data_IF_847043910379
#
_entry.id   IF_847043910379
#
_cell.length_a   1.000
_cell.length_b   1.000
_cell.length_c   1.000
_cell.angle_alpha   90.00
_cell.angle_beta   90.00
_cell.angle_gamma   90.00
#
_symmetry.space_group_name_H-M   'P 1'
#
loop_
_entity.id
_entity.type
_entity.pdbx_description
1 polymer ?
#
# COMPACT_ATOMS: atom_id res chain seq x y z
N UNK A 1 13.05 -6.49 -9.81
CA UNK A 1 11.66 -6.17 -9.31
C UNK A 1 11.35 -4.42 -9.83
N UNK A 2 10.33 -3.91 -9.04
CA UNK A 2 10.39 -2.25 -9.47
C UNK A 2 10.86 -1.00 -9.23
N UNK A 3 10.42 0.02 -9.51
CA UNK A 3 11.36 0.92 -8.80
C UNK A 3 10.83 1.56 -7.73
N UNK A 4 10.95 2.33 -6.42
CA UNK A 4 10.76 2.99 -5.57
C UNK A 4 11.27 4.63 -5.22
N UNK A 5 10.49 5.70 -5.19
CA UNK A 5 11.34 6.98 -5.11
C UNK A 5 11.55 7.39 -3.53
N UNK A 6 10.71 6.64 -2.72
CA UNK A 6 11.49 6.79 -1.06
C UNK A 6 10.42 5.99 -0.49
N UNK A 7 11.36 6.03 0.71
CA UNK A 7 11.21 5.39 2.35
C UNK A 7 10.91 6.20 3.15
N UNK A 8 9.71 6.25 4.19
CA UNK A 8 9.57 7.54 5.46
C UNK A 8 9.39 6.89 6.26
N UNK A 9 9.94 7.05 7.57
CA UNK A 9 9.69 6.21 8.80
C UNK A 9 10.29 7.62 9.77
N UNK A 10 9.59 7.61 10.83
CA UNK A 10 8.09 6.95 11.62
C UNK A 10 7.65 8.22 10.37
N UNK A 11 6.43 7.14 9.87
CA UNK A 11 5.14 7.33 8.99
C UNK A 11 3.80 6.98 10.20
N UNK A 12 2.61 7.99 10.50
CA UNK A 12 1.71 8.15 11.56
C UNK A 12 0.26 8.12 10.63
N UNK A 13 0.87 8.68 9.21
CA UNK A 13 -0.43 9.10 7.87
C UNK A 13 -0.83 7.96 7.53
N UNK A 14 -0.62 7.16 7.28
CA UNK A 14 -0.45 5.83 6.50
C UNK A 14 -0.92 4.39 7.08
N UNK A 15 -1.95 4.73 8.11
CA UNK A 15 -2.14 3.52 8.95
C UNK A 15 -2.11 3.71 10.77
N UNK A 16 -2.15 2.40 11.38
CA UNK A 16 -2.21 2.75 12.67
C UNK A 16 -1.11 2.98 13.09
N UNK A 17 -0.45 3.49 14.02
CA UNK A 17 0.65 3.66 15.18
C UNK A 17 1.99 4.28 13.83
N UNK A 18 2.92 3.36 14.32
CA UNK A 18 4.53 4.18 13.82
C UNK A 18 4.46 3.31 12.81
N UNK A 19 4.79 3.83 11.28
CA UNK A 19 4.92 2.45 10.57
C UNK A 19 6.44 3.32 9.75
N UNK A 20 6.69 2.14 8.84
CA UNK A 20 7.81 2.51 7.30
C UNK A 20 6.44 2.48 6.72
N UNK A 21 6.93 3.22 5.57
CA UNK A 21 6.36 3.86 4.19
C UNK A 21 7.23 3.83 3.16
N UNK A 22 6.63 2.92 2.31
CA UNK A 22 7.25 3.02 0.88
C UNK A 22 6.34 3.19 -0.26
N UNK A 23 7.49 4.06 -0.73
CA UNK A 23 6.41 4.86 -2.21
C UNK A 23 7.00 4.44 -3.53
N UNK A 24 6.15 3.44 -4.04
CA UNK A 24 6.86 2.93 -5.46
C UNK A 24 6.55 3.80 -6.52
N UNK A 25 7.38 3.52 -7.50
CA UNK A 25 7.57 4.29 -8.90
C UNK A 25 6.68 3.76 -9.59
N UNK A 26 5.98 4.64 -10.56
CA UNK A 26 4.80 4.02 -12.00
C UNK A 26 3.50 4.18 -11.47
N UNK A 27 2.76 4.71 -12.27
CA UNK A 27 1.31 4.67 -12.05
C UNK A 27 1.21 4.70 -13.28
N UNK A 28 -0.18 4.07 -14.22
CA UNK A 28 -0.96 4.24 -15.34
C UNK A 28 -2.23 4.64 -15.37
N UNK A 29 -3.07 4.99 -13.51
CA UNK A 29 -4.28 5.83 -13.50
C UNK A 29 -3.79 7.14 -13.91
N UNK A 30 -3.17 7.81 -13.47
CA UNK A 30 -2.79 8.95 -13.54
C UNK A 30 -4.19 10.28 -12.54
N UNK A 31 -4.86 10.03 -11.60
CA UNK A 31 -5.57 10.07 -10.82
C UNK A 31 -5.42 12.06 -11.05
N UNK A 32 -7.10 12.61 -11.70
CA UNK A 32 -7.15 13.99 -11.11
C UNK A 32 -6.50 14.59 -10.14
N UNK A 33 -5.63 15.81 -9.98
CA UNK A 33 -5.32 16.15 -8.58
C UNK A 33 -4.46 15.37 -7.77
N UNK A 34 -3.44 14.14 -7.85
CA UNK A 34 -3.04 13.18 -7.63
C UNK A 34 -2.18 14.31 -6.71
N UNK A 35 -1.90 14.01 -5.55
CA UNK A 35 -0.77 14.38 -4.38
C UNK A 35 0.70 14.11 -4.55
N UNK A 36 0.91 13.27 -5.71
CA UNK A 36 2.17 12.26 -6.10
C UNK A 36 2.38 12.13 -7.06
N UNK A 37 1.95 12.94 -8.38
CA UNK A 37 2.19 12.85 -9.94
C UNK A 37 3.26 12.86 -10.10
N UNK A 38 4.58 13.10 -9.26
CA UNK A 38 5.78 12.55 -9.35
C UNK A 38 6.16 11.30 -9.85
N UNK A 39 5.30 10.44 -9.10
CA UNK A 39 5.78 8.79 -8.76
C UNK A 39 4.91 8.32 -10.50
N UNK A 40 4.48 9.04 -11.21
CA UNK A 40 3.44 8.52 -12.11
C UNK A 40 4.59 7.54 -13.06
N UNK A 41 6.00 8.12 -13.19
CA UNK A 41 6.93 8.12 -14.07
C UNK A 41 7.37 6.66 -13.96
N UNK A 42 7.77 5.59 -14.64
CA UNK A 42 8.25 4.32 -14.44
C UNK A 42 9.67 4.03 -14.26
N UNK A 43 9.94 4.98 -14.98
CA UNK A 43 11.81 5.10 -14.65
C UNK A 43 12.80 6.32 -13.96
N UNK A 44 11.54 6.57 -13.12
CA UNK A 44 11.86 7.67 -11.83
C UNK A 44 12.32 6.83 -10.46
N UNK A 45 12.91 7.26 -9.47
CA UNK A 45 13.34 6.54 -8.68
C UNK A 45 14.84 5.43 -8.07
N UNK A 46 14.57 4.87 -7.87
CA UNK A 46 15.61 4.01 -7.36
C UNK A 46 15.08 2.26 -7.88
N UNK A 47 16.09 1.67 -8.09
CA UNK A 47 15.32 0.05 -8.17
C UNK A 47 15.07 -0.38 -7.04
N UNK A 48 14.41 -1.45 -6.56
CA UNK A 48 14.27 -2.28 -5.04
C UNK A 48 15.36 -3.29 -5.65
N UNK A 49 16.21 -3.79 -4.39
CA UNK A 49 17.33 -4.60 -4.86
C UNK A 49 17.51 -5.52 -3.31
N UNK A 50 18.19 -6.08 -2.87
CA UNK A 50 18.05 -6.51 -2.09
C UNK A 50 18.74 -6.00 -0.68
N UNK A 51 19.68 -4.88 -1.12
CA UNK A 51 19.92 -3.99 -0.08
C UNK A 51 18.50 -2.90 0.25
N UNK A 52 18.04 -2.84 -0.86
CA UNK A 52 16.56 -2.02 -0.45
C UNK A 52 15.76 -2.88 0.61
N UNK A 53 15.35 -4.30 0.82
CA UNK A 53 14.55 -4.98 1.08
C UNK A 53 15.07 -5.45 2.42
N UNK A 54 16.58 -5.61 2.95
CA UNK A 54 17.13 -5.21 3.99
C UNK A 54 17.36 -4.08 4.83
N UNK A 55 16.90 -3.25 4.04
CA UNK A 55 16.58 -1.87 4.74
C UNK A 55 15.17 -1.83 5.08
N UNK A 56 14.35 -2.26 4.63
CA UNK A 56 13.22 -2.04 4.50
C UNK A 56 12.85 -3.01 6.05
N UNK A 57 13.31 -4.32 5.95
CA UNK A 57 13.34 -5.14 6.63
C UNK A 57 14.15 -4.67 8.69
N UNK A 58 14.77 -4.13 8.59
CA UNK A 58 15.76 -3.40 9.46
C UNK A 58 14.63 -2.61 10.11
N UNK A 59 14.38 -1.87 9.34
CA UNK A 59 13.65 -0.57 9.50
C UNK A 59 11.94 -1.48 10.46
N UNK A 60 11.77 -1.90 10.05
CA UNK A 60 9.90 -2.36 10.39
C UNK A 60 10.29 -3.37 11.62
N UNK A 61 11.26 -4.22 11.69
CA UNK A 61 12.05 -5.01 12.56
C UNK A 61 11.85 -4.49 14.18
N UNK A 62 12.11 -2.69 14.17
CA UNK A 62 12.31 -2.28 15.28
C UNK A 62 10.94 -2.02 16.06
N UNK A 63 11.10 -2.27 17.52
CA UNK A 63 9.73 -2.79 18.13
C UNK A 63 8.96 -1.60 18.49
N UNK A 64 8.82 -0.39 18.38
CA UNK A 64 7.90 0.70 18.03
C UNK A 64 7.14 0.73 16.34
N UNK A 65 8.04 -0.03 15.89
CA UNK A 65 7.28 -0.05 14.25
C UNK A 65 6.24 -0.62 14.04
N UNK A 66 4.87 -0.71 14.31
CA UNK A 66 4.07 -1.72 13.84
C UNK A 66 3.72 -2.43 12.26
N UNK A 67 4.44 -1.87 11.52
CA UNK A 67 4.31 -2.47 9.98
C UNK A 67 4.93 -1.81 8.99
N UNK A 68 4.52 -2.19 7.43
CA UNK A 68 4.89 -1.41 6.32
C UNK A 68 3.98 -1.26 5.73
N UNK A 69 3.50 0.01 4.99
CA UNK A 69 2.62 0.86 4.02
C UNK A 69 3.16 1.27 3.05
N UNK A 70 2.72 0.09 1.74
CA UNK A 70 2.87 0.74 0.92
C UNK A 70 1.65 1.42 -0.45
N UNK A 71 2.84 2.66 -0.95
CA UNK A 71 2.14 3.14 -1.34
C UNK A 71 2.65 3.98 -2.78
N UNK A 72 2.29 4.92 -3.54
CA UNK A 72 3.52 5.29 -4.28
C UNK A 72 2.75 5.78 -5.75
N UNK A 73 3.30 5.37 -6.96
CA UNK A 73 2.74 5.37 -7.70
C UNK A 73 0.98 4.37 -8.14
N UNK A 74 1.11 3.45 -8.67
CA UNK A 74 0.41 2.32 -8.42
C UNK A 74 1.35 1.18 -8.40
N UNK A 75 0.57 0.37 -6.70
CA UNK A 75 1.45 -1.18 -6.23
C UNK A 75 0.72 -2.07 -6.85
N UNK A 76 -0.69 -2.23 -7.10
CA UNK A 76 -1.15 -3.02 -8.09
C UNK A 76 -1.31 -3.07 -9.39
N UNK A 77 -0.50 -2.13 -10.20
CA UNK A 77 -0.17 -2.24 -11.50
C UNK A 77 0.68 -3.28 -11.71
N UNK A 78 0.92 -3.79 -13.14
CA UNK A 78 1.65 -5.33 -13.18
C UNK A 78 2.97 -5.12 -13.35
N UNK A 79 3.86 -4.29 -13.02
CA UNK A 79 5.33 -3.83 -12.86
C UNK A 79 5.39 -3.64 -11.46
N UNK A 80 4.68 -3.67 -10.90
CA UNK A 80 5.01 -3.61 -9.31
C UNK A 80 4.21 -4.56 -8.40
N UNK A 81 4.01 -6.31 -9.06
CA UNK A 81 3.06 -6.95 -8.19
C UNK A 81 4.28 -7.89 -7.96
N UNK A 82 5.69 -8.25 -8.49
CA UNK A 82 6.50 -8.62 -7.75
C UNK A 82 7.24 -7.85 -6.55
N UNK A 83 7.30 -6.51 -6.74
CA UNK A 83 7.88 -5.78 -5.78
C UNK A 83 6.80 -6.02 -3.98
N UNK A 84 5.61 -5.69 -4.61
CA UNK A 84 4.56 -5.96 -3.64
C UNK A 84 4.77 -7.13 -3.15
N UNK A 85 4.63 -8.07 -3.79
CA UNK A 85 4.43 -9.62 -2.92
C UNK A 85 5.98 -9.81 -1.97
N UNK A 86 7.01 -9.32 -2.55
CA UNK A 86 8.54 -9.36 -2.01
C UNK A 86 8.36 -8.49 -0.71
N UNK A 87 7.71 -7.81 -0.49
CA UNK A 87 7.59 -6.73 0.34
C UNK A 87 6.70 -7.35 1.60
N UNK A 88 5.92 -7.78 1.13
CA UNK A 88 4.71 -8.59 2.48
C UNK A 88 5.37 -9.74 2.58
N UNK A 89 6.31 -10.15 1.63
CA UNK A 89 6.79 -11.55 2.27
C UNK A 89 7.49 -11.45 3.73
N UNK A 90 8.61 -10.24 3.60
CA UNK A 90 10.00 -10.00 4.27
C UNK A 90 9.06 -9.47 5.39
N UNK A 91 8.59 -8.66 5.37
CA UNK A 91 7.51 -8.08 6.47
C UNK A 91 6.50 -9.24 7.52
N UNK A 92 6.21 -9.98 7.21
CA UNK A 92 5.15 -10.72 7.37
C UNK A 92 5.75 -11.96 8.02
N UNK A 93 7.11 -12.06 7.68
CA UNK A 93 7.84 -12.94 8.27
C UNK A 93 8.51 -12.56 9.74
N UNK A 94 8.23 -11.74 10.25
CA UNK A 94 8.14 -10.62 11.22
C UNK A 94 7.09 -10.49 12.01
N UNK A 95 7.36 -11.61 13.48
CA UNK A 95 6.23 -11.73 14.33
C UNK A 95 5.28 -9.91 14.40
N UNK A 96 3.92 -10.37 14.51
CA UNK A 96 3.29 -8.95 14.99
C UNK A 96 3.49 -7.21 14.13
N UNK A 97 3.80 -7.70 12.64
CA UNK A 97 4.12 -6.92 11.88
C UNK A 97 3.13 -7.03 11.19
N UNK A 98 2.03 -5.82 10.17
CA UNK A 98 1.40 -5.67 9.62
C UNK A 98 1.75 -5.27 8.24
N UNK A 99 0.58 -5.53 7.23
CA UNK A 99 0.84 -4.70 6.06
C UNK A 99 0.16 -3.82 5.40
N UNK A 100 -0.20 -2.60 5.37
CA UNK A 100 -0.92 -1.93 4.05
C UNK A 100 -0.71 -1.73 3.03
N UNK A 101 -1.55 -2.11 1.82
CA UNK A 101 -1.67 -1.65 0.35
C UNK A 101 -2.17 -0.35 0.21
N UNK A 102 -2.06 0.61 -0.97
CA UNK A 102 -3.00 1.42 -1.23
C UNK A 102 -3.10 1.31 -2.79
N UNK A 103 -3.95 0.93 -3.07
CA UNK A 103 -4.27 1.53 -4.50
C UNK A 103 -5.28 1.69 -5.37
N UNK A 104 -5.10 2.53 -6.55
CA UNK A 104 -6.60 3.48 -7.24
C UNK A 104 -7.29 1.83 -7.57
N UNK A 105 -6.86 0.79 -7.60
CA UNK A 105 -8.13 -0.08 -8.55
C UNK A 105 -8.85 -0.43 -7.32
N UNK A 106 -10.47 -1.35 -7.99
CA UNK A 106 -10.97 -1.51 -6.73
C UNK A 106 -11.04 -2.83 -6.89
N UNK A 107 -11.40 -3.23 -5.62
CA UNK A 107 -11.77 -4.67 -5.57
C UNK A 107 -12.05 -5.49 -6.06
N UNK A 108 -13.54 -5.37 -6.72
CA UNK A 108 -14.47 -5.84 -7.84
C UNK A 108 -13.66 -6.06 -9.17
N UNK A 109 -12.53 -5.56 -9.87
CA UNK A 109 -11.66 -5.50 -10.72
C UNK A 109 -10.22 -5.91 -10.46
N UNK A 110 -10.24 -6.49 -9.24
CA UNK A 110 -8.77 -7.37 -8.90
C UNK A 110 -8.45 -8.36 -9.68
N UNK A 111 -7.59 -8.69 -10.75
CA UNK A 111 -7.27 -9.62 -11.29
C UNK A 111 -6.44 -10.74 -10.24
N UNK A 112 -5.97 -12.28 -10.56
CA UNK A 112 -5.46 -13.00 -10.05
C UNK A 112 -3.62 -12.44 -9.91
N UNK A 113 -3.25 -12.19 -10.32
CA UNK A 113 -1.73 -11.78 -9.97
C UNK A 113 -1.87 -10.14 -8.88
N UNK A 114 -3.14 -9.47 -8.90
CA UNK A 114 -2.86 -8.42 -7.94
C UNK A 114 -3.44 -9.51 -6.86
N UNK A 115 -4.54 -10.24 -6.59
CA UNK A 115 -4.91 -10.93 -5.13
C UNK A 115 -3.81 -11.44 -4.62
N UNK A 116 -2.49 -12.10 -5.80
CA UNK A 116 -1.09 -13.24 -5.19
C UNK A 116 -0.72 -12.21 -4.78
N UNK A 117 -0.50 -10.79 -5.25
CA UNK A 117 0.31 -9.78 -4.47
C UNK A 117 0.10 -9.78 -3.18
N UNK A 118 -0.76 -9.28 -2.74
CA UNK A 118 -1.65 -8.98 -1.36
C UNK A 118 -1.98 -10.05 -0.68
N UNK A 119 -1.25 -11.21 -1.12
CA UNK A 119 -2.25 -12.21 -0.42
C UNK A 119 -2.01 -12.10 0.87
N UNK A 120 -0.65 -12.19 1.37
CA UNK A 120 -0.31 -11.91 2.60
C UNK A 120 -0.51 -10.53 3.18
N UNK A 121 -1.39 -9.50 2.89
CA UNK A 121 -1.50 -8.22 3.29
C UNK A 121 -2.06 -8.15 4.39
N UNK A 122 -2.95 -6.97 5.16
CA UNK A 122 -3.72 -7.11 6.69
C UNK A 122 -4.70 -6.40 5.66
N UNK A 123 -4.45 -5.31 5.21
CA UNK A 123 -5.42 -4.02 4.93
C UNK A 123 -4.97 -3.68 3.46
N UNK A 124 -6.14 -3.50 2.49
CA UNK A 124 -6.02 -3.08 1.27
C UNK A 124 -7.10 -1.59 1.59
N UNK A 125 -5.83 -0.80 1.27
CA UNK A 125 -6.83 0.80 0.59
C UNK A 125 -7.20 0.58 -0.87
N UNK A 126 -8.45 0.77 -1.08
CA UNK A 126 -9.35 0.75 -2.63
C UNK A 126 -9.57 1.62 -3.30
N UNK A 127 -9.51 2.05 -4.37
CA UNK A 127 -10.24 2.84 -5.15
C UNK A 127 -9.19 4.42 -5.16
N UNK A 128 -9.32 5.10 -6.52
CA UNK A 128 -9.12 6.27 -6.99
C UNK A 128 -9.19 7.29 -6.64
N UNK A 129 -8.32 7.84 -5.98
CA UNK A 129 -8.25 9.55 -5.52
C UNK A 129 -9.20 10.24 -5.84
N UNK A 130 -10.43 11.02 -5.69
CA UNK A 130 -11.16 11.66 -6.44
C UNK A 130 -10.77 13.12 -5.90
N UNK A 131 -10.96 14.08 -6.33
CA UNK A 131 -10.29 15.47 -5.87
C UNK A 131 -11.63 15.66 -4.93
N UNK A 132 -12.83 16.04 -6.19
CA UNK A 132 -14.60 16.12 -5.49
C UNK A 132 -14.62 15.53 -4.11
N UNK A 133 -13.86 14.38 -3.86
CA UNK A 133 -14.20 13.59 -2.53
C UNK A 133 -13.40 13.95 -1.12
N UNK A 134 -12.49 14.68 -1.85
CA UNK A 134 -11.01 15.02 -0.90
C UNK A 134 -11.36 15.42 0.69
N UNK A 135 -10.87 14.91 1.69
CA UNK A 135 -11.27 15.90 2.95
C UNK A 135 -10.06 15.29 3.81
N UNK A 136 -9.66 16.15 4.43
CA UNK A 136 -7.85 16.20 4.94
C UNK A 136 -8.53 15.54 6.66
N UNK A 137 -9.86 15.34 6.68
CA UNK A 137 -10.30 15.01 8.04
C UNK A 137 -10.17 13.38 7.75
N UNK A 138 -9.99 13.32 6.78
CA UNK A 138 -10.29 11.36 6.79
C UNK A 138 -8.97 10.48 7.14
N UNK A 139 -9.35 9.58 7.85
CA UNK A 139 -8.76 8.61 8.45
C UNK A 139 -7.99 7.67 7.62
N UNK A 140 -6.69 7.97 7.28
CA UNK A 140 -5.92 6.55 6.43
C UNK A 140 -6.42 6.35 4.85
N UNK A 141 -7.04 7.73 4.57
CA UNK A 141 -7.44 7.35 3.26
C UNK A 141 -7.63 9.01 2.53
N UNK A 142 -7.72 9.31 1.55
CA UNK A 142 -7.26 10.77 0.56
C UNK A 142 -8.42 11.33 0.52
N UNK A 143 -10.35 10.38 0.14
CA UNK A 143 -10.71 10.79 -0.59
C UNK A 143 -12.32 9.47 -0.05
N UNK A 144 -13.45 10.02 -0.16
CA UNK A 144 -14.21 9.20 0.92
C UNK A 144 -14.90 7.78 0.06
N UNK A 145 -14.38 7.89 -1.45
CA UNK A 145 -15.01 6.47 -2.21
C UNK A 145 -13.91 5.81 -1.34
N UNK A 146 -12.34 5.98 -1.57
CA UNK A 146 -11.67 4.98 -0.95
C UNK A 146 -12.42 4.30 0.33
N UNK A 147 -12.31 2.61 0.33
CA UNK A 147 -12.37 1.55 1.88
C UNK A 147 -11.02 0.95 1.68
N UNK A 148 -11.00 1.39 3.15
CA UNK A 148 -10.17 0.25 4.22
C UNK A 148 -10.53 -0.66 4.42
N UNK A 149 -9.95 -1.99 3.48
CA UNK A 149 -10.32 -3.26 3.41
C UNK A 149 -9.88 -4.29 4.71
N UNK A 150 -10.28 -4.72 5.39
CA UNK A 150 -9.33 -5.81 5.86
C UNK A 150 -9.56 -7.34 5.12
N UNK A 151 -8.39 -7.41 4.07
CA UNK A 151 -8.00 -8.08 3.17
C UNK A 151 -8.15 -9.79 3.95
N UNK A 152 -7.62 -9.85 4.85
CA UNK A 152 -7.69 -11.22 4.89
C UNK A 152 -9.15 -12.16 5.24
N UNK A 153 -9.99 -11.26 6.44
CA UNK A 153 -11.40 -11.70 6.26
C UNK A 153 -12.09 -11.44 4.77
N UNK A 154 -11.75 -10.28 3.67
CA UNK A 154 -12.33 -10.39 2.57
C UNK A 154 -12.26 -11.72 1.69
N UNK A 155 -10.89 -12.28 1.82
CA UNK A 155 -10.86 -13.43 1.04
C UNK A 155 -11.33 -14.50 1.80
N UNK A 156 -11.46 -14.44 2.81
CA UNK A 156 -11.58 -16.05 3.69
C UNK A 156 -14.09 -16.20 3.15
N UNK A 157 -13.84 -14.93 3.49
CA UNK A 157 -15.28 -14.27 2.91
C UNK A 157 -16.06 -14.56 1.92
N UNK A 158 -14.91 -14.44 0.99
CA UNK A 158 -15.77 -13.67 -0.29
C UNK A 158 -16.45 -12.89 -0.77
N UNK A 159 -16.22 -11.54 0.28
CA UNK A 159 -17.16 -10.33 0.41
C UNK A 159 -16.14 -9.54 1.21
N UNK A 160 -16.46 -7.77 0.60
CA UNK A 160 -16.03 -6.99 1.14
C UNK A 160 -16.07 -6.84 2.58
N UNK A 161 -14.86 -6.76 3.25
CA UNK A 161 -15.32 -6.58 4.80
C UNK A 161 -14.42 -5.34 5.08
N UNK A 162 -14.70 -4.23 5.69
CA UNK A 162 -14.48 -2.98 6.15
C UNK A 162 -13.68 -3.49 7.53
N UNK A 163 -12.68 -2.63 7.78
CA UNK A 163 -12.06 -2.56 8.95
C UNK A 163 -12.51 -1.73 9.92
N UNK A 164 -12.96 -2.52 10.97
CA UNK A 164 -14.64 -1.24 11.62
C UNK A 164 -14.27 -0.30 12.60
N UNK A 165 -12.81 -0.02 12.74
CA UNK A 165 -12.78 1.07 13.18
C UNK A 165 -12.82 2.18 12.23
N UNK A 166 -12.88 2.00 10.86
CA UNK A 166 -12.43 2.79 9.64
C UNK A 166 -13.98 2.68 9.21
N UNK A 167 -15.22 2.08 9.27
CA UNK A 167 -15.83 1.81 8.70
C UNK A 167 -16.95 2.70 8.66
N UNK A 168 -17.64 3.58 7.60
CA UNK A 168 -18.37 4.60 8.00
C UNK A 168 -19.43 4.30 7.16
#
# INVERSE_FOLDING_TARGET
MNRYNSITYPDLNNGPGCRVSIFLQGCPIHCSGCFNSELWDFDGGREVNDETLDTIHSLVNRPYIKGLSILGGEPLCEDNLQTVAALCDIVKAIPNKTVWVYTGYNYEGFNEGQKQAIDKADVVVDGKFEKGLYNHDLIFKGSKNQRIIDWQKTKNENRIILVSDYAE
#
